data_IF_347920755997
#
_entry.id   IF_347920755997
#
_cell.length_a   1.000
_cell.length_b   1.000
_cell.length_c   1.000
_cell.angle_alpha   90.00
_cell.angle_beta   90.00
_cell.angle_gamma   90.00
#
_symmetry.space_group_name_H-M   'P 1'
#
loop_
_entity.id
_entity.type
_entity.pdbx_description
1 polymer ?
#
# COMPACT_ATOMS: atom_id res chain seq x y z
N UNK A 1 -29.89 -55.08 32.10
CA UNK A 1 -28.99 -54.23 31.70
C UNK A 1 -29.07 -53.80 30.06
N UNK A 2 -29.34 -52.75 29.67
CA UNK A 2 -29.27 -52.27 27.83
C UNK A 2 -27.98 -52.65 27.20
N UNK A 3 -28.03 -53.25 26.28
CA UNK A 3 -26.46 -53.61 25.60
C UNK A 3 -27.23 -52.84 24.13
N UNK A 4 -26.29 -52.34 23.36
CA UNK A 4 -26.34 -52.25 22.15
C UNK A 4 -26.25 -53.14 21.29
N UNK A 5 -26.76 -53.31 19.99
CA UNK A 5 -26.83 -54.19 19.24
C UNK A 5 -25.31 -53.93 18.06
N UNK A 6 -24.56 -54.73 17.26
CA UNK A 6 -23.33 -54.24 16.21
C UNK A 6 -23.97 -52.86 15.98
N UNK A 7 -25.06 -53.16 14.72
CA UNK A 7 -25.39 -51.66 14.21
C UNK A 7 -24.89 -50.29 14.84
N UNK A 8 -26.24 -50.72 16.45
CA UNK A 8 -25.90 -49.75 17.29
C UNK A 8 -24.85 -49.15 17.83
N UNK A 9 -23.67 -50.05 17.96
CA UNK A 9 -22.34 -49.49 18.62
C UNK A 9 -22.21 -49.02 17.56
N UNK A 10 -22.16 -49.23 16.16
CA UNK A 10 -21.56 -48.51 14.63
C UNK A 10 -22.12 -47.02 14.87
N UNK A 11 -23.76 -46.78 14.86
CA UNK A 11 -24.32 -45.81 15.34
C UNK A 11 -23.97 -44.36 16.36
N UNK A 12 -23.80 -45.36 17.56
CA UNK A 12 -23.39 -44.98 18.72
C UNK A 12 -21.77 -44.09 18.23
N UNK A 13 -20.54 -45.11 17.66
CA UNK A 13 -19.46 -44.03 17.12
C UNK A 13 -19.28 -42.93 16.39
N UNK A 14 -20.45 -42.84 15.33
CA UNK A 14 -20.67 -41.89 14.49
C UNK A 14 -21.15 -41.03 15.28
N UNK A 15 -22.11 -41.05 15.74
CA UNK A 15 -22.89 -39.74 16.39
C UNK A 15 -22.13 -39.32 17.10
N UNK A 16 -21.13 -39.68 18.24
CA UNK A 16 -19.97 -39.07 19.24
C UNK A 16 -18.85 -38.36 18.29
N UNK A 17 -18.39 -38.96 17.23
CA UNK A 17 -17.95 -38.06 16.63
C UNK A 17 -18.34 -35.94 15.80
N UNK A 18 -19.99 -37.10 15.25
CA UNK A 18 -20.53 -35.57 14.80
C UNK A 18 -20.79 -34.60 15.91
N UNK A 19 -21.04 -35.18 17.39
CA UNK A 19 -21.39 -34.32 18.53
C UNK A 19 -20.45 -33.49 19.15
N UNK A 20 -18.89 -34.56 18.67
CA UNK A 20 -17.77 -33.27 19.02
C UNK A 20 -17.52 -32.54 17.60
N UNK A 21 -17.62 -32.75 16.51
CA UNK A 21 -17.32 -32.01 15.73
C UNK A 21 -18.10 -30.85 15.90
N UNK A 22 -19.52 -30.73 16.18
CA UNK A 22 -20.54 -29.08 16.51
C UNK A 22 -19.94 -28.98 17.31
N UNK A 23 -19.41 -29.49 18.19
CA UNK A 23 -18.75 -28.82 19.85
C UNK A 23 -17.72 -27.59 19.02
N UNK A 24 -16.41 -28.39 18.59
CA UNK A 24 -15.57 -27.40 17.42
C UNK A 24 -15.80 -26.65 16.81
N UNK A 25 -16.80 -27.29 15.78
CA UNK A 25 -17.75 -25.75 15.27
C UNK A 25 -17.90 -24.75 16.05
N UNK A 26 -18.60 -24.80 17.01
CA UNK A 26 -18.98 -23.78 17.71
C UNK A 26 -17.94 -23.19 18.83
N UNK A 27 -16.78 -24.01 18.95
CA UNK A 27 -15.21 -23.14 20.00
C UNK A 27 -14.87 -22.60 18.88
N UNK A 28 -14.55 -22.91 17.28
CA UNK A 28 -14.20 -21.96 16.41
C UNK A 28 -14.84 -21.19 15.76
N UNK A 29 -16.17 -21.08 15.81
CA UNK A 29 -17.08 -19.81 15.50
C UNK A 29 -16.60 -18.39 16.37
N UNK A 30 -16.82 -19.12 17.76
CA UNK A 30 -15.86 -18.37 18.95
C UNK A 30 -14.86 -17.72 18.96
N UNK A 31 -14.06 -18.37 18.29
CA UNK A 31 -12.21 -17.90 18.48
C UNK A 31 -12.44 -17.07 17.41
N UNK A 32 -13.36 -17.29 16.17
CA UNK A 32 -13.19 -16.79 14.92
C UNK A 32 -13.93 -14.78 15.77
N UNK A 33 -15.18 -14.91 16.50
CA UNK A 33 -16.01 -13.68 16.33
C UNK A 33 -14.58 -12.57 17.76
N UNK A 34 -13.77 -13.62 18.22
CA UNK A 34 -13.02 -13.12 19.45
C UNK A 34 -11.82 -12.30 18.92
N UNK A 35 -11.52 -12.43 17.02
CA UNK A 35 -10.58 -12.31 16.08
C UNK A 35 -8.95 -13.31 16.78
N UNK A 36 -9.18 -14.05 17.26
CA UNK A 36 -7.95 -15.44 18.07
C UNK A 36 -7.80 -15.46 16.75
N UNK A 37 -8.82 -16.20 15.66
CA UNK A 37 -8.34 -17.11 14.38
C UNK A 37 -9.12 -15.67 12.77
N UNK A 38 -8.59 -16.17 11.88
CA UNK A 38 -9.31 -15.28 10.69
C UNK A 38 -8.27 -15.58 9.43
N UNK A 39 -8.76 -14.21 8.45
CA UNK A 39 -7.90 -13.89 7.59
C UNK A 39 -8.11 -12.27 7.68
N UNK A 40 -7.08 -11.79 7.33
CA UNK A 40 -6.47 -10.16 7.08
C UNK A 40 -5.56 -10.11 5.43
N UNK A 41 -6.28 -9.41 4.21
CA UNK A 41 -6.01 -9.24 3.13
C UNK A 41 -5.20 -7.54 3.50
N UNK A 42 -4.00 -7.53 3.05
CA UNK A 42 -3.45 -6.65 2.95
C UNK A 42 -2.38 -6.17 1.82
N UNK A 43 -3.60 -5.21 0.84
CA UNK A 43 -2.68 -4.47 -0.29
C UNK A 43 -1.42 -3.81 0.21
N UNK A 44 -0.58 -3.49 -0.79
CA UNK A 44 0.25 -1.83 -0.57
C UNK A 44 1.19 -1.88 -1.73
N UNK A 45 1.49 -0.69 -1.80
CA UNK A 45 2.49 -0.04 -2.83
C UNK A 45 3.67 -0.59 -2.49
N UNK A 46 4.59 -0.65 -3.13
CA UNK A 46 5.50 -0.99 -2.59
C UNK A 46 6.67 -0.32 -1.93
N UNK A 47 6.87 0.52 -1.63
CA UNK A 47 7.03 1.55 -0.69
C UNK A 47 6.67 1.47 0.80
N UNK A 48 5.72 0.52 0.66
CA UNK A 48 5.19 0.12 2.20
C UNK A 48 6.51 -0.52 2.91
N UNK A 49 6.78 -1.51 1.95
CA UNK A 49 7.76 -2.95 2.23
C UNK A 49 9.19 -2.70 2.87
N UNK A 50 9.58 -0.92 2.22
CA UNK A 50 10.92 -0.78 2.68
C UNK A 50 10.86 0.09 3.91
N UNK A 51 9.56 0.79 4.58
CA UNK A 51 9.66 1.83 5.90
C UNK A 51 8.91 0.90 6.94
N UNK A 52 7.59 0.71 6.69
CA UNK A 52 7.22 0.52 8.13
C UNK A 52 5.97 -0.56 8.05
N UNK A 53 5.98 -1.08 7.13
CA UNK A 53 4.61 -2.50 7.17
C UNK A 53 5.26 -3.89 7.69
N UNK A 54 6.91 -4.05 7.38
CA UNK A 54 7.17 -5.27 8.05
C UNK A 54 7.45 -5.15 9.79
N UNK A 55 7.24 -4.10 10.11
CA UNK A 55 7.39 -3.41 11.55
C UNK A 55 5.88 -4.17 12.37
N UNK A 56 5.18 -3.46 11.76
CA UNK A 56 3.34 -3.40 11.48
C UNK A 56 2.83 -4.86 11.51
N UNK A 57 3.25 -5.61 10.89
CA UNK A 57 2.44 -6.97 10.63
C UNK A 57 3.65 -7.38 11.43
N UNK A 58 4.70 -8.01 12.10
CA UNK A 58 5.43 -8.70 12.98
C UNK A 58 4.91 -8.31 14.52
N UNK A 59 4.10 -7.09 14.56
CA UNK A 59 4.11 -6.21 15.76
C UNK A 59 1.80 -7.14 15.96
N UNK A 60 1.37 -7.14 14.58
CA UNK A 60 0.16 -7.57 15.04
C UNK A 60 0.21 -9.22 14.71
N UNK A 61 0.92 -9.86 14.12
CA UNK A 61 0.93 -11.48 14.28
C UNK A 61 1.32 -11.87 15.67
N UNK A 62 2.41 -11.05 16.30
CA UNK A 62 2.72 -11.67 18.08
C UNK A 62 1.49 -10.94 18.81
N UNK A 63 0.26 -10.34 18.07
CA UNK A 63 -0.96 -10.51 18.86
C UNK A 63 -1.50 -11.17 18.83
N UNK A 64 -1.89 -11.59 17.24
CA UNK A 64 -2.93 -11.89 17.06
C UNK A 64 -2.20 -13.50 15.69
N UNK A 65 -1.23 -14.42 16.83
CA UNK A 65 -0.74 -15.69 16.07
C UNK A 65 -1.35 -16.26 15.45
N UNK A 66 -2.86 -16.53 15.60
CA UNK A 66 -4.07 -17.49 14.33
C UNK A 66 -4.52 -16.67 13.50
N UNK A 67 -4.29 -15.48 13.22
CA UNK A 67 -4.69 -14.80 12.08
C UNK A 67 -3.77 -14.81 11.20
N UNK A 68 -4.26 -15.31 9.61
CA UNK A 68 -3.17 -15.50 8.76
C UNK A 68 -3.37 -14.17 7.78
N UNK A 69 -2.16 -13.56 7.54
CA UNK A 69 -2.18 -12.42 7.14
C UNK A 69 -1.54 -12.90 4.81
N UNK A 70 -2.68 -12.41 4.24
CA UNK A 70 -2.58 -12.08 2.94
C UNK A 70 -1.65 -10.94 2.62
N UNK A 71 -0.74 -10.70 1.62
CA UNK A 71 0.04 -10.01 1.44
C UNK A 71 0.33 -10.05 -0.39
N UNK A 72 -0.20 -8.33 -0.63
CA UNK A 72 -0.07 -8.11 -1.87
C UNK A 72 0.04 -7.03 -2.74
N UNK A 73 1.03 -6.94 -3.28
CA UNK A 73 1.42 -5.73 -3.97
C UNK A 73 0.74 -5.16 -5.37
N UNK A 74 0.43 -4.34 -5.30
CA UNK A 74 -0.59 -3.83 -5.93
C UNK A 74 -0.10 -2.30 -6.42
N UNK A 75 -0.44 -1.61 -7.60
CA UNK A 75 -0.54 -0.35 -8.10
C UNK A 75 -1.84 -0.01 -7.05
N UNK A 76 -1.94 1.43 -7.17
CA UNK A 76 -3.31 2.05 -6.38
C UNK A 76 -4.63 1.35 -7.20
N UNK A 77 -4.53 1.45 -8.51
CA UNK A 77 -5.59 1.12 -9.08
C UNK A 77 -6.22 -0.43 -9.30
N UNK A 78 -4.81 -1.53 -8.99
CA UNK A 78 -4.84 -2.57 -8.50
C UNK A 78 -5.26 -2.79 -6.90
N UNK A 79 -5.27 -2.19 -6.43
CA UNK A 79 -5.70 -2.51 -5.09
C UNK A 79 -7.09 -2.48 -5.29
N UNK A 80 -7.95 -1.04 -5.93
CA UNK A 80 -9.23 -0.69 -6.38
C UNK A 80 -9.89 -2.44 -6.83
N UNK A 81 -9.66 -2.91 -7.30
CA UNK A 81 -9.87 -4.13 -7.73
C UNK A 81 -9.45 -5.53 -6.59
N UNK A 82 -8.85 -5.41 -5.98
CA UNK A 82 -8.88 -6.41 -5.05
C UNK A 82 -9.82 -5.87 -4.26
N UNK A 83 -10.09 -4.84 -3.68
CA UNK A 83 -10.82 -4.55 -2.52
C UNK A 83 -12.64 -5.15 -3.28
N UNK A 84 -12.56 -5.11 -4.95
CA UNK A 84 -14.07 -5.19 -5.07
C UNK A 84 -14.08 -6.51 -4.92
N UNK A 85 -12.90 -7.35 -4.87
CA UNK A 85 -12.94 -9.18 -5.40
C UNK A 85 -12.99 -9.16 -3.91
N UNK A 86 -12.67 -8.52 -2.40
CA UNK A 86 -12.39 -9.22 -1.21
C UNK A 86 -11.35 -9.96 -0.92
N UNK A 87 -10.03 -9.70 -1.71
CA UNK A 87 -8.82 -10.28 -1.78
C UNK A 87 -8.09 -9.73 -0.44
N UNK A 88 -8.31 -8.44 -0.30
CA UNK A 88 -7.31 -7.36 0.48
C UNK A 88 -8.69 -7.25 1.53
N UNK A 89 -8.39 -6.81 2.69
CA UNK A 89 -9.41 -5.71 3.41
C UNK A 89 -8.86 -4.22 4.04
N UNK A 90 -7.66 -4.32 3.80
CA UNK A 90 -6.90 -3.19 3.98
C UNK A 90 -5.70 -2.55 2.99
N UNK A 91 -5.73 -1.69 2.27
CA UNK A 91 -4.48 -1.14 1.54
C UNK A 91 -3.67 0.19 1.91
N UNK A 92 -2.31 -0.27 1.78
CA UNK A 92 -1.68 1.18 1.57
C UNK A 92 -0.75 1.49 1.07
N UNK A 93 -1.53 2.99 0.39
CA UNK A 93 -1.69 3.27 -1.12
C UNK A 93 -1.57 4.76 -0.90
N UNK A 94 -2.20 5.21 -2.05
CA UNK A 94 -2.46 6.74 -2.55
C UNK A 94 -4.22 6.59 -2.04
N UNK A 95 -4.23 8.41 -1.80
CA UNK A 95 -5.74 8.15 -1.20
C UNK A 95 -6.59 7.63 -2.87
N UNK A 96 -8.21 7.04 -2.48
CA UNK A 96 -8.74 6.70 -3.61
C UNK A 96 -9.21 7.91 -4.43
N UNK A 97 -9.31 7.50 -5.58
CA UNK A 97 -10.17 8.89 -6.89
C UNK A 97 -11.31 9.19 -6.07
N UNK A 98 -11.65 10.57 -6.41
CA UNK A 98 -12.82 11.24 -6.21
C UNK A 98 -14.38 10.55 -6.74
N UNK A 99 -14.17 9.43 -7.65
CA UNK A 99 -15.50 8.80 -8.02
C UNK A 99 -15.50 7.82 -7.02
N UNK A 100 -14.50 7.22 -6.33
CA UNK A 100 -14.52 6.30 -5.15
C UNK A 100 -14.84 6.41 -3.86
N UNK A 101 -13.69 7.51 -3.72
CA UNK A 101 -13.65 8.20 -2.22
C UNK A 101 -15.02 8.15 -1.47
N UNK A 102 -16.53 8.08 -1.89
CA UNK A 102 -17.30 7.87 -1.31
C UNK A 102 -17.88 6.25 -0.63
N UNK A 103 -17.08 5.46 -1.07
CA UNK A 103 -17.01 3.93 -1.14
C UNK A 103 -15.55 3.39 -0.25
N UNK A 104 -15.09 4.56 0.51
CA UNK A 104 -13.38 4.39 1.17
C UNK A 104 -13.50 4.91 2.47
N UNK A 105 -13.39 4.45 3.45
CA UNK A 105 -12.14 5.32 4.50
C UNK A 105 -11.29 5.36 4.45
N UNK A 106 -10.28 6.53 4.80
CA UNK A 106 -9.06 6.64 4.58
C UNK A 106 -8.56 7.25 5.85
N UNK A 107 -7.26 6.60 6.29
CA UNK A 107 -6.25 7.23 7.42
C UNK A 107 -5.04 8.15 6.56
N UNK A 108 -4.82 8.49 6.60
CA UNK A 108 -3.32 9.61 6.10
C UNK A 108 -2.59 9.14 7.80
N UNK A 109 -1.50 8.31 7.03
CA UNK A 109 -0.44 7.93 7.74
C UNK A 109 0.97 9.32 7.59
N UNK A 110 1.39 9.76 6.74
CA UNK A 110 2.54 10.98 6.52
C UNK A 110 2.09 11.83 4.74
N UNK A 111 2.59 12.58 5.08
CA UNK A 111 2.72 13.41 3.25
C UNK A 111 4.14 13.27 3.06
N UNK A 112 4.60 12.98 1.57
CA UNK A 112 5.80 13.20 1.15
C UNK A 112 5.80 14.17 0.09
N UNK A 113 7.41 14.63 -0.23
CA UNK A 113 7.44 15.45 -1.04
C UNK A 113 7.81 14.29 -2.24
N UNK A 114 7.31 15.08 -3.50
CA UNK A 114 7.88 14.72 -4.85
C UNK A 114 9.56 15.84 -5.30
N UNK A 115 10.32 14.93 -5.67
CA UNK A 115 11.70 14.60 -6.12
C UNK A 115 12.08 14.79 -7.34
N UNK A 116 12.52 15.15 -8.59
CA UNK A 116 13.39 15.04 -9.61
C UNK A 116 14.46 14.47 -9.51
N UNK A 117 14.33 12.99 -10.15
CA UNK A 117 15.10 11.86 -10.40
C UNK A 117 16.04 12.26 -11.90
N UNK A 118 17.12 12.06 -12.05
CA UNK A 118 18.14 12.11 -13.25
C UNK A 118 19.30 11.30 -13.41
N UNK A 119 19.42 11.40 -14.45
CA UNK A 119 20.43 10.06 -14.87
C UNK A 119 21.92 10.46 -13.99
N UNK A 120 22.72 10.47 -13.36
CA UNK A 120 24.04 10.74 -12.68
C UNK A 120 24.71 10.96 -13.21
N UNK A 121 25.12 10.94 -15.38
CA UNK A 121 25.26 11.48 -16.19
C UNK A 121 25.44 12.90 -16.59
N UNK A 122 24.39 13.18 -16.23
CA UNK A 122 24.18 14.65 -16.00
C UNK A 122 24.48 15.29 -14.28
N UNK A 123 25.36 16.26 -14.62
CA UNK A 123 26.25 16.73 -13.43
C UNK A 123 25.39 18.18 -13.17
N UNK A 124 24.44 18.09 -12.31
CA UNK A 124 23.91 19.33 -11.75
C UNK A 124 24.67 20.23 -10.18
N UNK A 125 25.01 21.04 -10.40
CA UNK A 125 25.72 21.43 -9.15
C UNK A 125 24.76 22.14 -8.69
N UNK A 126 23.19 22.32 -8.42
CA UNK A 126 22.13 22.78 -7.62
C UNK A 126 21.98 21.28 -6.70
N UNK A 127 21.28 22.26 -5.87
CA UNK A 127 20.77 20.83 -4.60
C UNK A 127 19.19 20.91 -4.93
N UNK A 128 18.57 21.78 -5.51
CA UNK A 128 17.12 22.28 -6.20
C UNK A 128 17.40 22.15 -7.05
N UNK A 129 16.00 21.76 -7.96
CA UNK A 129 15.49 22.23 -9.45
C UNK A 129 13.90 22.60 -9.47
N UNK A 130 13.97 23.64 -9.91
CA UNK A 130 12.64 24.27 -10.46
C UNK A 130 11.70 23.55 -11.35
N UNK A 131 10.50 23.37 -11.09
CA UNK A 131 9.91 22.68 -11.79
C UNK A 131 9.91 23.27 -13.69
N UNK A 132 10.10 24.46 -13.28
CA UNK A 132 10.12 25.21 -14.72
C UNK A 132 11.54 24.72 -15.55
N UNK A 133 12.30 24.52 -14.96
CA UNK A 133 13.63 24.07 -15.58
C UNK A 133 13.84 22.55 -16.58
N UNK A 134 12.57 21.83 -15.88
CA UNK A 134 12.26 20.74 -16.49
C UNK A 134 11.63 21.36 -18.52
N UNK A 135 10.79 21.80 -18.06
CA UNK A 135 10.21 22.53 -19.84
C UNK A 135 11.39 22.11 -20.60
N UNK A 136 10.94 21.45 -21.61
CA UNK A 136 11.17 20.84 -22.73
C UNK A 136 11.98 19.32 -22.68
N UNK A 137 12.41 18.95 -21.15
CA UNK A 137 12.93 18.05 -21.17
C UNK A 137 11.83 16.90 -21.26
N UNK A 138 11.95 15.76 -21.33
CA UNK A 138 11.36 13.93 -21.82
C UNK A 138 11.02 13.81 -20.18
N UNK A 139 9.80 13.64 -19.87
CA UNK A 139 9.45 13.54 -18.71
C UNK A 139 8.56 11.70 -18.84
N UNK A 140 9.86 11.01 -17.98
CA UNK A 140 9.20 9.58 -17.79
C UNK A 140 8.19 9.21 -16.56
N UNK A 141 7.10 8.89 -16.41
CA UNK A 141 6.10 9.06 -15.49
C UNK A 141 5.01 7.95 -15.47
N UNK A 142 4.33 7.77 -14.48
CA UNK A 142 3.13 6.49 -13.97
C UNK A 142 2.31 6.47 -15.66
N UNK A 143 1.50 5.42 -15.69
CA UNK A 143 0.22 5.49 -16.40
C UNK A 143 -0.47 5.85 -15.58
N UNK A 144 -1.38 7.32 -15.54
CA UNK A 144 -2.40 7.38 -15.26
C UNK A 144 -3.33 6.77 -14.71
N UNK A 145 -4.01 5.13 -15.89
CA UNK A 145 -4.58 4.25 -15.04
C UNK A 145 -4.17 3.36 -14.47
N UNK A 146 -2.81 3.38 -14.01
CA UNK A 146 -2.18 3.10 -12.48
C UNK A 146 -1.82 3.33 -11.39
N UNK A 147 -1.56 5.03 -11.67
CA UNK A 147 -1.69 5.77 -10.21
C UNK A 147 -1.66 7.17 -10.73
N UNK A 148 -3.52 7.47 -10.72
CA UNK A 148 -3.88 8.56 -11.50
C UNK A 148 -2.90 10.01 -10.32
N UNK A 149 -3.35 10.09 -9.32
CA UNK A 149 -3.45 11.08 -8.31
C UNK A 149 -1.51 11.35 -8.71
N UNK A 150 -0.81 10.81 -8.46
CA UNK A 150 0.30 11.26 -8.67
C UNK A 150 0.57 11.41 -10.15
N UNK A 151 -0.03 11.06 -11.07
CA UNK A 151 -0.04 11.40 -12.82
C UNK A 151 -0.49 12.90 -12.97
N UNK A 152 -1.63 13.04 -12.34
CA UNK A 152 -2.47 14.43 -12.04
C UNK A 152 -1.47 15.64 -11.66
N UNK A 153 -1.11 15.20 -10.39
CA UNK A 153 -0.58 15.98 -9.33
C UNK A 153 0.79 16.63 -10.38
N UNK A 154 1.88 15.55 -11.39
CA UNK A 154 2.82 15.69 -11.92
C UNK A 154 2.28 17.09 -13.32
N UNK A 155 1.14 16.65 -13.65
CA UNK A 155 0.16 17.11 -14.98
C UNK A 155 0.35 19.01 -14.04
N UNK A 156 -0.40 18.88 -13.28
CA UNK A 156 -0.66 20.02 -12.58
C UNK A 156 0.49 20.81 -12.25
N UNK A 157 1.15 20.36 -11.07
CA UNK A 157 2.72 21.40 -11.05
C UNK A 157 3.15 21.94 -12.15
N UNK A 158 3.60 21.13 -13.13
CA UNK A 158 4.03 21.63 -14.69
C UNK A 158 3.49 22.21 -15.49
N UNK A 159 1.99 22.73 -15.35
CA UNK A 159 0.77 23.44 -15.89
C UNK A 159 1.18 24.85 -14.94
N UNK A 160 1.38 24.90 -13.72
CA UNK A 160 1.11 25.63 -12.74
C UNK A 160 2.77 26.78 -13.21
N UNK A 161 3.64 25.56 -13.95
CA UNK A 161 4.86 26.61 -13.81
C UNK A 161 4.95 27.08 -15.00
N UNK A 162 3.91 26.85 -16.12
CA UNK A 162 4.00 27.47 -17.49
C UNK A 162 4.25 26.82 -18.61
N UNK A 163 4.16 25.46 -18.03
CA UNK A 163 4.63 24.74 -19.28
C UNK A 163 3.74 23.00 -19.12
N UNK A 164 3.27 22.61 -20.77
CA UNK A 164 2.83 21.02 -20.47
C UNK A 164 3.52 20.25 -20.94
N UNK A 165 4.14 19.10 -20.32
CA UNK A 165 4.90 18.16 -19.79
C UNK A 165 5.38 17.36 -21.19
N UNK A 166 6.66 17.11 -21.45
CA UNK A 166 6.53 15.91 -23.24
C UNK A 166 6.86 14.70 -22.42
N UNK A 167 5.46 13.88 -22.51
CA UNK A 167 5.69 12.56 -21.77
C UNK A 167 6.56 11.90 -22.56
N UNK A 168 6.95 11.19 -22.13
CA UNK A 168 8.47 9.84 -23.26
C UNK A 168 7.35 8.60 -22.77
N UNK A 169 7.54 8.03 -21.69
CA UNK A 169 6.80 6.81 -21.15
C UNK A 169 6.39 6.87 -20.07
N UNK A 170 5.05 6.34 -19.86
CA UNK A 170 4.16 5.74 -19.12
C UNK A 170 4.23 4.39 -18.66
N UNK A 171 5.00 4.25 -17.23
CA UNK A 171 5.29 2.80 -16.58
C UNK A 171 4.17 2.76 -15.31
N UNK A 172 4.10 1.62 -14.99
CA UNK A 172 3.04 0.98 -13.87
C UNK A 172 4.14 0.90 -12.12
N UNK A 173 5.48 0.62 -12.34
CA UNK A 173 5.98 0.85 -11.23
C UNK A 173 7.03 1.86 -11.49
N UNK A 174 7.62 1.78 -10.02
CA UNK A 174 8.60 2.40 -9.68
C UNK A 174 10.03 2.17 -9.82
N UNK A 175 10.05 1.28 -10.33
CA UNK A 175 11.42 0.45 -10.94
C UNK A 175 11.77 0.73 -12.01
N UNK A 176 10.75 0.49 -12.81
CA UNK A 176 10.62 0.95 -14.28
C UNK A 176 11.36 2.30 -14.60
N UNK A 177 10.25 2.70 -13.78
CA UNK A 177 10.11 4.56 -14.25
C UNK A 177 12.01 4.66 -13.79
N UNK A 178 12.64 4.40 -12.81
CA UNK A 178 13.76 4.30 -12.42
C UNK A 178 15.07 3.91 -13.77
N UNK A 179 14.44 2.57 -14.14
CA UNK A 179 15.47 2.31 -14.66
C UNK A 179 15.90 2.80 -15.91
N UNK A 180 14.66 3.51 -16.40
CA UNK A 180 14.41 4.33 -17.64
C UNK A 180 15.18 6.04 -17.60
N UNK A 181 15.02 6.41 -16.27
CA UNK A 181 15.96 7.61 -16.42
C UNK A 181 16.86 6.84 -16.10
N UNK A 182 17.42 6.19 -15.68
CA UNK A 182 19.29 5.75 -15.46
C UNK A 182 19.80 5.22 -16.68
N UNK A 183 18.60 4.75 -18.06
CA UNK A 183 18.82 4.88 -19.67
C UNK A 183 19.09 6.05 -19.78
N UNK A 184 18.96 7.12 -19.42
CA UNK A 184 19.33 8.68 -19.93
C UNK A 184 17.70 8.54 -21.04
N UNK A 185 17.02 8.39 -21.41
CA UNK A 185 15.67 7.97 -21.73
C UNK A 185 14.95 9.14 -21.47
N UNK A 186 14.95 10.07 -20.06
CA UNK A 186 14.20 11.06 -19.67
C UNK A 186 14.32 11.36 -18.11
N UNK A 187 13.67 12.19 -17.68
CA UNK A 187 14.08 12.97 -16.43
C UNK A 187 12.53 12.35 -15.35
N UNK A 188 12.69 11.66 -14.21
CA UNK A 188 11.23 11.76 -13.38
C UNK A 188 11.15 12.49 -12.75
N UNK A 189 10.05 13.02 -12.32
CA UNK A 189 9.22 13.44 -11.12
C UNK A 189 8.43 12.52 -10.28
N UNK A 190 9.28 12.26 -8.84
CA UNK A 190 8.65 11.14 -8.14
C UNK A 190 8.34 11.30 -6.65
N UNK A 191 7.85 10.38 -6.14
CA UNK A 191 7.72 10.45 -4.73
C UNK A 191 9.54 10.42 -3.96
N UNK A 192 9.60 10.54 -2.84
CA UNK A 192 10.75 11.38 -2.20
C UNK A 192 11.15 9.92 -1.75
N UNK A 193 9.97 9.01 -1.41
CA UNK A 193 10.39 7.58 -1.38
C UNK A 193 11.39 6.99 -2.60
N UNK A 194 11.23 7.19 -3.47
CA UNK A 194 12.08 6.52 -4.11
C UNK A 194 13.19 5.96 -4.55
N UNK A 195 14.04 7.50 -3.12
CA UNK A 195 15.35 7.36 -2.98
C UNK A 195 15.82 5.94 -2.36
N UNK A 196 15.26 5.26 -1.83
CA UNK A 196 14.71 4.56 -0.72
C UNK A 196 15.25 2.90 -2.10
N UNK A 197 14.89 2.74 -2.76
CA UNK A 197 15.32 1.95 -4.16
C UNK A 197 16.83 2.03 -4.80
N UNK A 198 17.45 0.98 -4.84
CA UNK A 198 18.63 1.14 -5.22
C UNK A 198 18.55 1.28 -6.78
N UNK A 199 18.93 2.68 -7.01
CA UNK A 199 18.98 3.46 -8.52
C UNK A 199 21.00 4.47 -8.72
N UNK A 200 21.50 3.09 -8.46
CA UNK A 200 22.86 3.55 -8.64
C UNK A 200 23.31 4.85 -9.40
N UNK A 201 22.78 4.92 -10.32
CA UNK A 201 23.30 5.84 -11.51
C UNK A 201 21.90 6.73 -11.68
N UNK A 202 21.41 7.23 -11.02
CA UNK A 202 20.32 8.08 -10.19
C UNK A 202 20.36 9.17 -9.33
N UNK A 203 20.37 10.63 -9.51
CA UNK A 203 20.45 11.10 -8.78
C UNK A 203 19.14 11.88 -8.23
N UNK A 204 18.51 12.03 -6.68
CA UNK A 204 17.51 12.76 -6.85
C UNK A 204 17.89 14.43 -6.35
N UNK A 205 17.05 15.23 -6.63
CA UNK A 205 16.89 16.89 -6.55
C UNK A 205 15.27 17.12 -6.12
N UNK A 206 15.68 18.03 -4.72
CA UNK A 206 14.55 18.65 -4.37
C UNK A 206 13.65 19.57 -5.44
N UNK A 207 12.45 19.29 -5.34
CA UNK A 207 11.73 20.52 -6.46
C UNK A 207 11.28 21.35 -5.93
N UNK A 208 11.45 22.68 -6.65
CA UNK A 208 11.11 23.91 -5.85
C UNK A 208 10.07 24.29 -7.14
N UNK A 209 8.71 24.77 -6.58
CA UNK A 209 8.72 24.84 -4.63
C UNK A 209 8.37 23.44 -4.24
N UNK A 210 8.90 23.32 -3.12
CA UNK A 210 9.38 22.61 -2.13
C UNK A 210 7.71 22.09 -1.54
N UNK A 211 6.51 22.60 -1.25
CA UNK A 211 5.32 22.72 -1.25
C UNK A 211 4.84 21.12 -1.73
N UNK A 212 5.11 20.77 -2.89
CA UNK A 212 4.14 20.08 -3.00
C UNK A 212 4.36 18.86 -2.78
N UNK A 213 3.35 18.23 -2.30
CA UNK A 213 3.37 16.63 -1.48
C UNK A 213 1.88 15.92 -2.04
N UNK A 214 2.42 15.06 -1.75
CA UNK A 214 1.12 13.83 -2.17
C UNK A 214 1.20 12.53 -0.52
N UNK A 215 -0.17 12.34 -0.70
CA UNK A 215 -0.54 11.83 0.62
C UNK A 215 -0.19 10.19 0.17
N UNK A 216 0.52 9.87 1.98
CA UNK A 216 0.39 8.17 1.72
C UNK A 216 -0.54 7.51 2.53
N UNK A 217 -1.35 6.74 2.26
CA UNK A 217 -2.87 6.38 3.01
C UNK A 217 -3.15 4.66 3.66
N UNK A 218 -3.36 4.67 4.49
CA UNK A 218 -4.17 3.18 4.96
C UNK A 218 -5.46 3.64 4.54
N UNK A 219 -6.34 2.64 3.39
CA UNK A 219 -7.91 2.52 3.04
C UNK A 219 -8.26 1.67 3.28
N UNK A 220 -9.80 1.40 3.73
CA UNK A 220 -10.03 0.03 3.28
C UNK A 220 -12.36 0.44 2.95
N UNK A 221 -12.60 -0.49 2.67
CA UNK A 221 -13.90 -0.45 2.38
C UNK A 221 -14.97 0.09 3.42
N UNK A 222 -15.61 1.17 3.20
CA UNK A 222 -16.73 1.54 4.19
C UNK A 222 -18.13 1.11 4.81
N UNK A 223 -18.14 -0.22 5.44
CA UNK A 223 -18.40 -1.32 5.36
C UNK A 223 -17.84 -1.84 7.00
N UNK A 224 -19.00 -2.73 7.61
CA UNK A 224 -18.62 -3.26 8.85
C UNK A 224 -17.46 -4.31 9.12
N UNK A 225 -16.13 -3.28 9.52
CA UNK A 225 -14.85 -4.52 9.47
C UNK A 225 -15.06 -5.67 10.17
N UNK A 226 -14.27 -6.25 9.36
CA UNK A 226 -13.99 -8.04 9.86
C UNK A 226 -13.46 -7.80 11.82
N UNK A 227 -13.64 -8.37 12.54
CA UNK A 227 -12.71 -8.43 13.91
C UNK A 227 -11.20 -8.27 13.39
N UNK A 228 -10.34 -9.00 12.43
CA UNK A 228 -9.43 -9.11 12.26
C UNK A 228 -8.78 -7.73 12.00
N UNK A 229 -9.74 -7.00 11.16
CA UNK A 229 -9.42 -5.58 10.57
C UNK A 229 -9.75 -4.56 11.30
N UNK A 230 -10.44 -4.39 12.40
CA UNK A 230 -10.60 -3.69 13.72
C UNK A 230 -9.51 -3.54 14.78
N UNK A 231 -9.22 -5.09 15.14
CA UNK A 231 -8.19 -5.13 15.60
C UNK A 231 -6.37 -4.05 14.87
N UNK A 232 -6.81 -4.86 13.28
CA UNK A 232 -5.47 -4.49 13.18
C UNK A 232 -5.67 -2.66 12.58
N UNK A 233 -6.50 -2.30 12.70
CA UNK A 233 -6.67 -0.72 12.76
C UNK A 233 -6.22 0.03 13.98
N UNK A 234 -7.06 -0.79 15.27
CA UNK A 234 -6.50 0.37 16.41
C UNK A 234 -4.90 -0.30 16.61
N UNK A 235 -4.33 -1.55 16.00
CA UNK A 235 -2.29 -1.28 15.79
C UNK A 235 -2.04 -0.14 15.10
N UNK A 236 -2.97 0.18 13.62
CA UNK A 236 -2.25 1.30 13.19
C UNK A 236 -2.34 2.49 13.77
N UNK A 237 -3.41 2.65 14.70
CA UNK A 237 -3.61 4.01 15.70
C UNK A 237 -2.15 4.01 16.29
N UNK A 238 -2.04 2.92 16.80
CA UNK A 238 -1.13 2.96 17.67
C UNK A 238 -0.01 3.30 17.53
N UNK A 239 0.38 2.44 16.59
CA UNK A 239 1.81 3.05 15.63
C UNK A 239 1.78 4.04 14.40
N UNK A 240 1.01 5.05 14.36
CA UNK A 240 0.86 5.99 13.24
C UNK A 240 1.99 7.06 14.23
N UNK A 241 2.50 7.62 15.13
CA UNK A 241 3.19 8.22 15.50
C UNK A 241 4.77 7.72 14.73
N UNK A 242 4.96 6.31 15.30
CA UNK A 242 6.42 5.89 15.01
C UNK A 242 6.41 5.86 13.45
N UNK A 243 5.24 5.27 13.04
CA UNK A 243 5.38 5.52 11.12
C UNK A 243 5.65 6.92 10.32
N UNK A 244 5.07 7.78 11.21
CA UNK A 244 5.78 9.31 10.61
C UNK A 244 6.72 9.43 11.39
N UNK A 245 6.83 8.91 12.51
CA UNK A 245 8.70 8.91 13.19
C UNK A 245 9.78 8.29 11.40
N UNK A 246 9.23 7.39 11.37
CA UNK A 246 10.37 6.90 10.53
C UNK A 246 10.31 7.54 8.88
N UNK A 247 9.14 8.24 8.56
CA UNK A 247 9.28 8.75 7.35
C UNK A 247 9.78 9.98 6.87
N UNK A 248 10.15 10.72 8.08
CA UNK A 248 10.60 11.99 8.40
C UNK A 248 11.96 12.64 7.50
N UNK A 249 12.60 11.76 6.94
CA UNK A 249 13.59 11.10 6.23
C UNK A 249 13.49 11.93 4.97
N UNK A 250 12.23 11.73 4.29
CA UNK A 250 11.57 11.92 3.38
C UNK A 250 11.68 13.24 3.03
N UNK A 251 11.38 14.29 3.94
CA UNK A 251 11.80 15.49 3.95
C UNK A 251 13.05 16.11 4.18
N UNK A 252 13.62 15.33 4.18
CA UNK A 252 15.53 15.88 3.64
C UNK A 252 15.79 15.57 2.52
#
# INVERSE_FOLDING_TARGET
MARLTPEGQVFYEEALKTLAQAERSIATARRAAKGEIGRLGIGFIGFATYSFLPDLLRKYKARHPGVTLRLEENVPSGQDLAFDRGEIDIGFTRPPSADRSSSYESRLLFREPLVVALPKTRKVKAKHIRIADLAGERIVTFQRASSPEVFDTIIRVCNDSGFSPRLHNELNNMHSVLSTVEADEGVAIVSASARNLRADNVSFFRLQPDDVRIDFVATWQKKEPSVALKLFLELLNEELPAIRQKTRYLDR
#
